data_IF_010539775094
#
_entry.id   IF_010539775094
#
_cell.length_a   1.000
_cell.length_b   1.000
_cell.length_c   1.000
_cell.angle_alpha   90.00
_cell.angle_beta   90.00
_cell.angle_gamma   90.00
#
_symmetry.space_group_name_H-M   'P 1'
#
loop_
_entity.id
_entity.type
_entity.pdbx_description
1 polymer ?
#
# COMPACT_ATOMS: atom_id res chain seq x y z
N UNK A 1 8.24 -0.77 -3.18
CA UNK A 1 7.23 -1.60 -3.44
C UNK A 1 5.60 -0.91 -3.77
N UNK A 2 5.04 -1.51 -4.56
CA UNK A 2 3.96 -0.66 -5.41
C UNK A 2 2.97 -1.03 -4.58
N UNK A 3 1.57 -0.30 -4.15
CA UNK A 3 0.68 -0.10 -3.52
C UNK A 3 -0.26 0.31 -3.60
N UNK A 4 -1.45 0.18 -4.04
CA UNK A 4 -2.76 0.73 -4.12
C UNK A 4 -3.62 0.68 -2.99
N UNK A 5 -4.51 2.27 -3.05
CA UNK A 5 -5.49 2.10 -1.63
C UNK A 5 -6.86 1.29 -2.03
N UNK A 6 -7.39 0.76 -1.15
CA UNK A 6 -8.59 0.15 -0.92
C UNK A 6 -9.59 0.70 -1.55
N UNK A 7 -10.33 0.55 -2.19
CA UNK A 7 -11.75 1.04 -3.07
C UNK A 7 -12.50 2.28 -2.08
N UNK A 8 -12.25 3.40 -1.87
CA UNK A 8 -13.27 4.25 -1.02
C UNK A 8 -12.33 4.26 0.43
N UNK A 9 -10.83 4.22 0.18
CA UNK A 9 -9.79 4.68 0.96
C UNK A 9 -9.25 5.89 0.59
N UNK A 10 -9.11 6.95 1.41
CA UNK A 10 -8.08 8.05 1.88
C UNK A 10 -6.48 7.85 2.40
N UNK A 11 -5.65 7.25 1.64
CA UNK A 11 -4.36 7.07 2.35
C UNK A 11 -3.55 8.03 1.69
N UNK A 12 -3.14 8.92 2.99
CA UNK A 12 -1.43 10.08 2.63
C UNK A 12 -0.19 9.22 2.45
N UNK A 13 0.50 9.83 1.71
CA UNK A 13 1.57 9.39 0.76
C UNK A 13 2.84 10.48 1.78
N UNK A 14 3.46 10.22 2.52
CA UNK A 14 4.11 11.23 3.83
C UNK A 14 5.37 11.52 2.90
N UNK A 15 5.49 11.14 1.90
CA UNK A 15 6.96 11.03 1.09
C UNK A 15 6.48 12.38 0.14
N UNK A 16 5.23 12.52 -0.97
CA UNK A 16 4.99 12.87 -1.27
C UNK A 16 3.84 14.48 -1.05
N UNK A 17 3.79 14.30 0.06
CA UNK A 17 2.36 15.25 0.59
C UNK A 17 1.27 14.98 0.05
N UNK A 18 0.93 14.40 -0.46
CA UNK A 18 -0.43 14.12 -1.26
C UNK A 18 -0.90 12.68 -0.92
N UNK A 19 -2.14 12.45 -1.77
CA UNK A 19 -2.90 11.54 -1.16
C UNK A 19 -2.44 10.17 -2.27
N UNK A 20 -2.26 8.98 -1.60
CA UNK A 20 -1.77 7.89 -2.71
C UNK A 20 -3.21 7.84 -3.68
N UNK A 21 -2.80 7.83 -5.05
CA UNK A 21 -3.90 7.95 -6.13
C UNK A 21 -4.36 6.74 -6.11
N UNK A 22 -5.63 6.31 -6.20
CA UNK A 22 -6.36 4.85 -6.68
C UNK A 22 -5.63 4.53 -7.87
N UNK A 23 -4.57 4.78 -8.78
CA UNK A 23 -4.20 3.54 -9.93
C UNK A 23 -3.03 2.79 -8.85
N UNK A 24 -2.90 3.68 -7.69
CA UNK A 24 -1.25 3.29 -6.94
C UNK A 24 -0.12 3.82 -7.11
N UNK A 25 0.85 3.54 -6.78
CA UNK A 25 2.48 4.36 -6.66
C UNK A 25 3.41 3.13 -6.09
N UNK A 26 4.43 3.79 -7.14
CA UNK A 26 5.62 2.83 -6.08
C UNK A 26 6.30 3.67 -4.98
N UNK A 27 6.08 3.17 -3.95
CA UNK A 27 6.55 3.70 -2.28
C UNK A 27 8.06 2.75 -1.99
N UNK A 28 8.63 3.59 -1.37
CA UNK A 28 9.36 3.10 -0.22
C UNK A 28 8.94 1.56 0.82
N UNK A 29 9.65 0.27 0.76
CA UNK A 29 9.01 -0.22 1.50
C UNK A 29 9.60 0.16 3.11
N UNK A 30 8.67 0.87 3.63
CA UNK A 30 9.22 1.19 5.23
C UNK A 30 8.14 1.03 6.16
N UNK A 31 8.19 1.21 7.47
CA UNK A 31 7.50 0.86 8.30
C UNK A 31 5.88 1.54 8.67
N UNK A 32 5.89 2.75 7.54
CA UNK A 32 4.10 3.28 7.17
C UNK A 32 3.84 2.10 6.30
N UNK A 33 4.22 2.16 5.50
CA UNK A 33 3.39 1.12 4.10
C UNK A 33 3.17 -0.11 5.04
N UNK A 34 3.84 -0.56 5.62
CA UNK A 34 3.63 -2.34 6.46
C UNK A 34 2.77 -1.89 7.40
N UNK A 35 2.47 -0.85 7.74
CA UNK A 35 1.32 -1.03 9.14
C UNK A 35 -0.07 -0.42 8.26
N UNK A 36 -0.04 0.08 6.78
CA UNK A 36 -1.62 0.31 5.97
C UNK A 36 -1.78 -1.28 4.86
N UNK A 37 -0.71 -2.05 4.78
CA UNK A 37 -0.67 -3.60 4.33
C UNK A 37 -1.78 -4.33 5.26
N UNK A 38 -1.00 -3.98 6.85
CA UNK A 38 -1.77 -4.91 8.04
C UNK A 38 -2.81 -4.35 7.99
N UNK A 39 -3.23 -3.17 8.16
CA UNK A 39 -4.61 -2.40 8.45
C UNK A 39 -5.27 -2.89 7.30
N UNK A 40 -5.19 -3.12 6.23
CA UNK A 40 -6.09 -3.54 4.97
C UNK A 40 -6.27 -2.10 4.47
N UNK A 41 -5.37 -0.74 4.52
CA UNK A 41 -5.62 0.36 4.04
C UNK A 41 -5.41 0.32 2.53
N UNK A 42 -4.24 -0.83 2.00
CA UNK A 42 -3.76 -0.29 1.14
C UNK A 42 -3.19 -2.25 0.76
N UNK A 43 -3.09 -2.09 -0.62
CA UNK A 43 -2.79 -3.66 -1.08
C UNK A 43 -1.68 -3.91 -1.78
N UNK A 44 -0.35 -4.04 -1.52
CA UNK A 44 0.88 -4.31 -2.70
C UNK A 44 0.39 -5.20 -3.83
N UNK A 45 0.64 -4.24 -4.65
CA UNK A 45 0.70 -5.07 -6.32
C UNK A 45 2.12 -5.78 -6.57
N UNK A 46 2.78 -6.10 -5.78
CA UNK A 46 3.84 -7.11 -6.34
C UNK A 46 3.23 -8.27 -6.82
N UNK A 47 3.49 -8.55 -8.25
CA UNK A 47 3.29 -9.99 -8.77
C UNK A 47 4.18 -10.85 -7.76
N UNK A 48 3.37 -11.90 -7.36
CA UNK A 48 3.64 -12.90 -6.07
C UNK A 48 4.02 -12.89 -4.67
N UNK A 49 2.64 -13.03 -3.61
CA UNK A 49 3.19 -13.73 -3.01
C UNK A 49 2.19 -14.81 -2.71
N UNK A 50 1.82 -15.66 -3.26
CA UNK A 50 2.09 -17.06 -2.72
C UNK A 50 2.09 -17.17 -1.32
N UNK A 51 1.00 -17.84 -0.77
CA UNK A 51 0.70 -18.05 0.51
C UNK A 51 1.75 -17.95 1.50
N UNK A 52 1.27 -17.94 2.87
CA UNK A 52 1.76 -18.51 4.02
C UNK A 52 0.90 -18.19 5.35
N UNK A 53 -0.66 -18.78 5.08
CA UNK A 53 -1.17 -18.83 6.41
C UNK A 53 -0.71 -20.41 6.45
N UNK A 54 -0.30 -20.58 8.00
CA UNK A 54 -0.14 -22.23 8.00
C UNK A 54 0.04 -21.39 9.89
#
# INVERSE_FOLDING_TARGET
MYVKPVAGRSVPDPAHGDLLPASGRNVEENNYWLRRLMAGDVESVSKQKEGNDE
#
